data_IF_243047152359
#
_entry.id   IF_243047152359
#
_cell.length_a   1.000
_cell.length_b   1.000
_cell.length_c   1.000
_cell.angle_alpha   90.00
_cell.angle_beta   90.00
_cell.angle_gamma   90.00
#
_symmetry.space_group_name_H-M   'P 1'
#
loop_
_entity.id
_entity.type
_entity.pdbx_description
1 polymer ?
#
# COMPACT_ATOMS: atom_id res chain seq x y z
N UNK A 1 -7.00 -18.44 -27.45
CA UNK A 1 -7.67 -17.37 -26.38
C UNK A 1 -6.85 -17.23 -25.00
N UNK A 2 -6.58 -18.47 -24.15
CA UNK A 2 -5.73 -17.96 -22.80
C UNK A 2 -4.89 -17.29 -22.51
N UNK A 3 -3.88 -16.61 -24.24
CA UNK A 3 -2.87 -16.46 -23.45
C UNK A 3 -2.48 -14.93 -23.81
N UNK A 4 -3.61 -14.16 -23.73
CA UNK A 4 -4.55 -12.51 -24.11
C UNK A 4 -3.69 -11.85 -22.54
N UNK A 5 -4.14 -12.37 -21.56
CA UNK A 5 -4.80 -11.63 -20.97
C UNK A 5 -3.54 -11.44 -19.70
N UNK A 6 -2.55 -12.56 -19.39
CA UNK A 6 -1.13 -12.01 -18.49
C UNK A 6 -0.56 -10.86 -19.75
N UNK A 7 -0.25 -11.29 -21.07
CA UNK A 7 0.56 -10.00 -21.70
C UNK A 7 -0.42 -8.48 -21.95
N UNK A 8 -1.86 -9.23 -21.99
CA UNK A 8 -2.54 -7.00 -21.76
C UNK A 8 -2.40 -6.89 -20.45
N UNK A 9 -2.09 -7.52 -19.47
CA UNK A 9 -1.30 -6.95 -17.95
C UNK A 9 0.13 -6.59 -17.75
N UNK A 10 1.09 -7.42 -18.57
CA UNK A 10 2.69 -7.04 -18.45
C UNK A 10 2.56 -5.99 -19.75
N UNK A 11 2.27 -5.44 -20.50
CA UNK A 11 1.72 -4.14 -21.28
C UNK A 11 1.52 -3.15 -20.62
N UNK A 12 0.13 -3.09 -19.69
CA UNK A 12 -0.39 -2.27 -18.91
C UNK A 12 0.19 -1.74 -17.70
N UNK A 13 1.30 -2.96 -17.53
CA UNK A 13 1.77 -2.39 -15.98
C UNK A 13 3.14 -1.14 -16.30
N UNK A 14 3.66 -1.92 -17.64
CA UNK A 14 5.10 -1.36 -18.44
C UNK A 14 4.21 0.26 -18.82
N UNK A 15 2.87 0.25 -19.40
CA UNK A 15 2.49 1.93 -19.87
C UNK A 15 2.00 2.71 -18.63
N UNK A 16 1.74 1.71 -17.38
CA UNK A 16 1.05 2.64 -16.55
C UNK A 16 2.45 3.03 -15.69
N UNK A 17 3.26 2.38 -15.87
CA UNK A 17 4.82 3.24 -15.05
C UNK A 17 5.50 3.97 -15.99
N UNK A 18 5.24 3.92 -17.56
CA UNK A 18 5.49 5.06 -18.26
C UNK A 18 4.72 6.39 -18.00
N UNK A 19 3.48 6.22 -17.48
CA UNK A 19 2.89 7.20 -17.58
C UNK A 19 2.82 7.82 -15.86
N UNK A 20 3.27 6.99 -15.27
CA UNK A 20 4.31 7.62 -13.91
C UNK A 20 4.94 8.33 -14.20
N UNK A 21 6.22 8.11 -14.91
CA UNK A 21 7.28 8.43 -15.13
C UNK A 21 7.10 10.22 -16.29
N UNK A 22 6.56 10.01 -16.88
CA UNK A 22 5.82 11.17 -17.58
C UNK A 22 5.38 12.07 -17.15
N UNK A 23 4.12 11.85 -16.51
CA UNK A 23 3.04 12.83 -15.86
C UNK A 23 3.20 12.92 -14.67
N UNK A 24 3.63 12.15 -13.65
CA UNK A 24 3.22 12.20 -11.97
C UNK A 24 2.18 11.95 -12.11
N UNK A 25 1.64 12.06 -10.47
CA UNK A 25 0.34 11.95 -9.87
C UNK A 25 -0.71 13.10 -10.59
N UNK A 26 -1.87 12.64 -10.59
CA UNK A 26 -3.06 13.68 -11.08
C UNK A 26 -3.18 14.98 -10.16
N UNK A 27 -2.99 16.08 -10.72
CA UNK A 27 -2.81 17.52 -9.69
C UNK A 27 -4.69 17.36 -9.23
N UNK A 28 -5.17 17.08 -10.15
CA UNK A 28 -7.16 17.21 -9.51
C UNK A 28 -7.71 16.10 -9.78
N UNK A 29 -8.76 15.80 -9.00
CA UNK A 29 -9.63 14.20 -8.83
C UNK A 29 -8.58 13.05 -9.00
N UNK A 30 -7.28 13.08 -7.77
CA UNK A 30 -6.61 12.05 -7.62
C UNK A 30 -7.32 10.50 -7.18
N UNK A 31 -7.54 9.55 -7.70
CA UNK A 31 -8.69 8.64 -7.57
C UNK A 31 -7.88 7.97 -5.78
N UNK A 32 -6.72 8.33 -5.56
CA UNK A 32 -6.04 8.01 -4.19
C UNK A 32 -6.73 8.39 -3.42
N UNK A 33 -7.28 9.75 -3.28
CA UNK A 33 -7.51 10.77 -2.54
C UNK A 33 -8.87 10.87 -2.32
N UNK A 34 -9.54 10.62 -3.65
CA UNK A 34 -11.26 10.14 -3.22
C UNK A 34 -11.58 8.96 -2.57
N UNK A 35 -10.85 8.11 -2.84
CA UNK A 35 -10.47 6.58 -1.95
C UNK A 35 -10.03 7.14 -0.80
N UNK A 36 -9.20 8.04 -0.29
CA UNK A 36 -9.29 8.48 1.30
C UNK A 36 -10.22 9.01 1.75
N UNK A 37 -11.08 10.06 1.36
CA UNK A 37 -11.94 10.33 1.68
C UNK A 37 -13.41 9.72 1.92
N UNK A 38 -13.59 8.70 0.93
CA UNK A 38 -14.77 7.63 1.34
C UNK A 38 -14.43 7.03 2.36
N UNK A 39 -12.92 6.39 2.60
CA UNK A 39 -12.56 5.95 3.62
C UNK A 39 -12.69 6.66 4.88
N UNK A 40 -11.99 8.00 4.99
CA UNK A 40 -12.20 8.51 6.38
C UNK A 40 -14.06 8.80 6.49
N UNK A 41 -14.91 9.10 5.79
CA UNK A 41 -16.50 8.73 5.80
C UNK A 41 -16.83 7.38 6.53
N UNK A 42 -16.22 6.38 6.29
CA UNK A 42 -16.39 4.98 6.72
C UNK A 42 -15.67 5.17 8.02
N UNK A 43 -14.89 5.62 8.20
CA UNK A 43 -14.08 5.93 9.79
C UNK A 43 -14.83 6.09 10.69
N UNK A 44 -15.53 7.64 10.11
CA UNK A 44 -16.76 7.90 10.75
C UNK A 44 -17.51 6.89 12.02
N UNK A 45 -18.01 6.79 10.55
CA UNK A 45 -19.35 5.36 10.80
C UNK A 45 -19.49 4.57 11.84
N UNK A 46 -18.05 3.72 11.67
CA UNK A 46 -17.43 2.19 11.95
C UNK A 46 -16.66 3.05 13.28
N UNK A 47 -16.27 3.86 13.44
CA UNK A 47 -14.89 4.23 14.32
C UNK A 47 -15.57 3.49 15.97
N UNK A 48 -14.31 2.55 16.50
CA UNK A 48 -14.45 2.63 17.81
C UNK A 48 -13.29 2.43 18.35
N UNK A 49 -12.77 2.41 19.50
CA UNK A 49 -11.29 2.37 20.28
C UNK A 49 -11.15 1.09 20.52
N UNK A 50 -11.49 -0.27 19.51
CA UNK A 50 -11.45 -1.58 19.18
C UNK A 50 -10.55 -2.25 18.10
N UNK A 51 -10.32 -3.61 18.41
CA UNK A 51 -9.95 -3.54 17.09
C UNK A 51 -11.02 -4.57 16.20
N UNK A 52 -12.02 -5.17 16.44
CA UNK A 52 -12.89 -5.60 15.65
C UNK A 52 -13.69 -4.42 15.12
N UNK A 53 -14.36 -3.24 15.05
CA UNK A 53 -14.25 -2.23 14.21
C UNK A 53 -12.92 -2.00 13.50
N UNK A 54 -12.29 -2.16 13.53
CA UNK A 54 -10.52 -1.72 13.05
C UNK A 54 -10.78 -2.90 11.65
N UNK A 55 -11.13 -4.43 12.26
CA UNK A 55 -11.14 -4.81 11.02
C UNK A 55 -12.68 -5.22 10.14
N UNK A 56 -13.24 -4.59 10.46
CA UNK A 56 -14.31 -4.55 9.70
C UNK A 56 -14.59 -3.13 9.36
N UNK A 57 -13.80 -2.51 9.65
CA UNK A 57 -13.38 -0.74 8.80
C UNK A 57 -12.21 -1.35 7.43
N UNK A 58 -11.14 -2.03 8.27
CA UNK A 58 -10.32 -2.96 6.87
C UNK A 58 -10.64 -3.40 5.87
N UNK A 59 -11.14 -4.55 6.62
CA UNK A 59 -12.00 -5.40 5.20
C UNK A 59 -13.33 -4.68 4.50
N UNK A 60 -13.88 -3.70 4.41
CA UNK A 60 -14.50 -2.85 3.60
C UNK A 60 -14.46 -2.31 2.96
N UNK A 61 -12.70 -1.56 3.21
CA UNK A 61 -12.39 -0.23 2.90
C UNK A 61 -11.54 -1.01 1.70
N UNK A 62 -10.59 -2.39 1.89
CA UNK A 62 -9.80 -2.41 1.04
C UNK A 62 -10.74 -4.00 0.31
N UNK A 63 -11.78 -4.53 0.82
CA UNK A 63 -12.76 -5.28 0.29
C UNK A 63 -13.45 -4.47 -1.24
N UNK A 64 -13.75 -3.09 -1.18
CA UNK A 64 -14.47 -2.14 -2.16
C UNK A 64 -13.36 -2.44 -3.24
N UNK A 65 -12.22 -1.90 -3.32
CA UNK A 65 -11.48 -1.54 -4.51
C UNK A 65 -11.03 -2.91 -5.03
N UNK A 66 -10.93 -4.31 -4.30
CA UNK A 66 -10.62 -5.40 -4.40
C UNK A 66 -11.65 -6.07 -5.54
N UNK A 67 -12.79 -6.04 -4.93
CA UNK A 67 -13.99 -6.67 -5.85
C UNK A 67 -14.39 -5.90 -6.80
N UNK A 68 -14.00 -4.45 -7.20
CA UNK A 68 -14.32 -3.77 -8.48
C UNK A 68 -13.11 -4.00 -9.31
N UNK A 69 -11.72 -4.55 -8.86
CA UNK A 69 -10.39 -4.65 -9.54
C UNK A 69 -10.99 -6.11 -10.17
N UNK A 70 -11.65 -6.91 -9.32
CA UNK A 70 -12.07 -8.40 -9.84
C UNK A 70 -13.00 -8.05 -11.45
N UNK A 71 -14.04 -7.63 -10.38
CA UNK A 71 -15.36 -7.53 -11.76
C UNK A 71 -14.51 -6.93 -12.77
N UNK A 72 -14.08 -5.96 -12.96
CA UNK A 72 -13.03 -5.32 -13.95
C UNK A 72 -12.30 -6.02 -14.81
N UNK A 73 -11.73 -7.13 -14.03
CA UNK A 73 -10.65 -7.98 -15.15
C UNK A 73 -11.77 -9.34 -15.50
N UNK A 74 -12.73 -9.62 -14.98
CA UNK A 74 -13.69 -10.71 -15.08
C UNK A 74 -14.32 -10.03 -16.70
N UNK A 75 -14.81 -8.78 -16.36
CA UNK A 75 -15.78 -7.99 -17.57
C UNK A 75 -14.53 -8.33 -18.94
N UNK A 76 -13.13 -7.73 -18.76
CA UNK A 76 -11.96 -7.53 -19.91
C UNK A 76 -11.66 -8.72 -20.26
N UNK A 77 -11.80 -9.87 -19.44
CA UNK A 77 -11.37 -11.21 -20.08
C UNK A 77 -10.72 -11.31 -21.52
N UNK A 78 -11.79 -10.85 -22.73
CA UNK A 78 -11.93 -11.41 -24.12
C UNK A 78 -11.60 -9.82 -24.53
N UNK A 79 -11.07 -9.28 -23.95
CA UNK A 79 -11.46 -7.80 -24.25
C UNK A 79 -9.52 -7.50 -24.28
N UNK A 80 -8.39 -7.94 -24.94
CA UNK A 80 -6.88 -7.73 -24.32
C UNK A 80 -6.65 -5.88 -24.26
N UNK A 81 -7.38 -5.14 -25.51
CA UNK A 81 -6.83 -3.86 -25.75
C UNK A 81 -7.52 -3.30 -24.28
N UNK A 82 -8.36 -3.90 -24.24
CA UNK A 82 -9.51 -2.91 -22.97
C UNK A 82 -8.71 -3.23 -21.78
N UNK A 83 -8.43 -4.49 -21.73
CA UNK A 83 -7.87 -4.87 -20.41
C UNK A 83 -6.44 -3.82 -19.87
N UNK A 84 -5.90 -3.90 -21.04
CA UNK A 84 -4.43 -3.15 -20.96
C UNK A 84 -4.33 -1.64 -20.83
N UNK A 85 -5.69 -1.32 -21.61
CA UNK A 85 -5.75 0.39 -20.65
C UNK A 85 -6.34 0.50 -19.49
N UNK A 86 -6.95 -0.42 -18.81
CA UNK A 86 -7.51 -0.37 -17.61
C UNK A 86 -6.60 -0.58 -16.81
N UNK A 87 -5.35 -1.70 -16.93
CA UNK A 87 -4.38 -2.00 -15.90
C UNK A 87 -3.46 -0.67 -16.12
N UNK A 88 -2.96 -0.41 -17.20
CA UNK A 88 -2.36 0.99 -17.63
C UNK A 88 -2.71 2.39 -16.80
N UNK A 89 -4.01 2.50 -16.62
CA UNK A 89 -4.83 3.34 -15.82
C UNK A 89 -4.98 3.24 -14.04
N UNK A 90 -4.66 2.17 -14.06
CA UNK A 90 -4.90 1.25 -12.74
C UNK A 90 -3.18 2.05 -11.86
N UNK A 91 -2.32 1.05 -12.80
CA UNK A 91 -1.06 1.40 -12.31
C UNK A 91 -0.51 2.59 -12.49
N UNK A 92 -0.86 3.09 -13.25
CA UNK A 92 -0.55 5.30 -13.24
C UNK A 92 -0.87 5.48 -11.27
N UNK A 93 -2.45 5.16 -11.66
CA UNK A 93 -3.15 5.76 -10.45
C UNK A 93 -2.97 5.50 -9.09
N UNK A 94 -1.78 4.30 -8.79
CA UNK A 94 -1.59 3.80 -7.68
C UNK A 94 -0.04 3.86 -7.62
N UNK A 95 0.10 4.25 -8.44
CA UNK A 95 2.42 4.41 -8.58
C UNK A 95 2.10 6.18 -8.02
N UNK A 96 3.34 6.13 -7.04
CA UNK A 96 3.87 7.60 -7.12
C UNK A 96 5.26 7.81 -6.88
N UNK A 97 6.02 7.14 -8.07
CA UNK A 97 7.51 7.10 -8.43
C UNK A 97 8.08 8.24 -8.95
N UNK A 98 7.33 8.85 -9.63
CA UNK A 98 7.75 10.54 -10.22
C UNK A 98 7.40 11.34 -8.80
N UNK A 99 6.61 11.93 -8.35
CA UNK A 99 6.44 12.68 -7.64
C UNK A 99 7.23 12.29 -6.20
N UNK A 100 7.51 11.11 -5.64
CA UNK A 100 8.62 11.14 -4.97
C UNK A 100 10.25 11.39 -4.40
N UNK A 101 10.41 11.05 -6.54
CA UNK A 101 12.03 11.53 -6.48
C UNK A 101 12.04 12.67 -6.83
N UNK A 102 11.11 13.29 -7.45
CA UNK A 102 10.64 14.91 -7.71
C UNK A 102 10.72 15.90 -6.07
N UNK A 103 10.37 15.48 -4.97
CA UNK A 103 10.28 15.55 -3.70
C UNK A 103 11.89 15.55 -2.91
N UNK A 104 12.80 14.70 -3.07
CA UNK A 104 13.64 14.46 -2.78
C UNK A 104 14.59 15.03 -3.57
N UNK A 105 14.56 15.86 -5.01
CA UNK A 105 15.06 16.31 -5.84
C UNK A 105 15.07 18.33 -4.98
N UNK A 106 14.14 18.00 -5.33
CA UNK A 106 13.62 19.38 -4.39
C UNK A 106 14.50 20.24 -3.17
N UNK A 107 14.32 18.59 -2.09
CA UNK A 107 15.01 19.05 -0.68
C UNK A 107 16.61 19.14 -0.89
N UNK A 108 17.30 18.16 -1.78
CA UNK A 108 18.31 18.17 -2.38
C UNK A 108 18.96 19.57 -2.91
N UNK A 109 18.10 20.40 -3.14
CA UNK A 109 18.22 21.87 -4.15
C UNK A 109 17.87 22.76 -2.50
N UNK A 110 16.81 22.85 -1.76
CA UNK A 110 17.05 23.58 -1.14
C UNK A 110 18.18 23.66 0.05
N UNK A 111 18.29 21.96 0.66
CA UNK A 111 19.17 21.92 1.57
C UNK A 111 20.81 22.50 0.59
N UNK A 112 21.12 22.23 -0.27
CA UNK A 112 22.52 23.17 -0.58
C UNK A 112 22.32 24.70 -1.19
N UNK A 113 21.06 24.84 -1.10
CA UNK A 113 20.77 26.07 -1.02
C UNK A 113 20.99 27.25 0.26
N UNK A 114 20.85 26.29 1.02
CA UNK A 114 21.05 26.85 2.76
C UNK A 114 19.82 26.90 3.11
N UNK A 115 18.80 26.88 2.84
CA UNK A 115 17.17 27.39 3.14
C UNK A 115 16.51 26.33 3.97
N UNK A 116 16.92 26.16 5.40
CA UNK A 116 16.20 25.21 5.79
C UNK A 116 14.92 25.71 6.59
N UNK A 117 14.37 27.02 6.48
CA UNK A 117 13.13 26.59 6.65
C UNK A 117 12.35 26.33 5.80
N UNK A 118 12.66 26.35 4.71
CA UNK A 118 11.78 26.02 2.83
C UNK A 118 12.12 24.35 3.36
N UNK A 119 13.25 23.84 3.65
CA UNK A 119 13.54 22.30 3.97
C UNK A 119 12.09 21.44 4.90
N UNK A 120 12.87 22.41 6.08
CA UNK A 120 11.69 21.93 7.16
C UNK A 120 10.43 21.81 6.23
N UNK A 121 9.51 22.74 5.62
CA UNK A 121 8.09 23.25 5.03
C UNK A 121 8.01 21.70 4.06
N UNK A 122 8.85 21.29 3.39
CA UNK A 122 9.19 20.22 2.75
C UNK A 122 8.95 18.74 3.07
N UNK A 123 9.51 18.40 4.02
CA UNK A 123 9.75 17.09 4.85
C UNK A 123 8.63 16.76 4.84
N UNK A 124 7.43 17.51 5.02
CA UNK A 124 6.09 17.17 6.00
C UNK A 124 5.22 16.96 4.69
N UNK A 125 5.53 16.60 2.99
CA UNK A 125 5.39 15.66 2.20
C UNK A 125 6.08 14.41 2.18
N UNK A 126 6.96 14.56 2.85
CA UNK A 126 7.21 13.13 2.64
C UNK A 126 7.71 11.87 4.17
N UNK A 127 7.21 12.81 5.05
CA UNK A 127 6.87 11.93 6.38
C UNK A 127 6.45 12.76 7.21
N UNK A 128 5.49 11.94 8.16
CA UNK A 128 4.89 12.38 9.46
C UNK A 128 6.06 12.72 10.73
N UNK A 129 7.03 13.26 10.34
CA UNK A 129 7.84 13.66 11.56
C UNK A 129 7.96 15.19 11.62
N UNK A 130 7.87 15.84 12.75
CA UNK A 130 8.47 17.26 13.19
C UNK A 130 9.54 17.66 12.96
N UNK A 131 9.72 18.52 11.72
CA UNK A 131 10.54 19.20 10.87
C UNK A 131 11.79 20.50 11.96
N UNK A 132 10.39 21.10 12.87
CA UNK A 132 10.76 22.26 13.16
C UNK A 132 12.32 22.52 14.02
N UNK A 133 13.00 21.23 14.87
CA UNK A 133 14.50 21.54 15.07
C UNK A 133 15.03 20.72 14.23
N UNK A 134 15.22 20.13 12.76
CA UNK A 134 15.68 19.39 12.48
C UNK A 134 17.16 20.61 11.59
N UNK A 135 18.16 20.25 11.75
CA UNK A 135 19.23 20.29 11.03
C UNK A 135 19.51 20.17 9.61
N UNK A 136 20.47 20.13 8.56
CA UNK A 136 20.68 19.68 7.41
C UNK A 136 20.91 18.16 7.00
N UNK A 137 21.82 18.00 7.96
CA UNK A 137 22.09 16.31 8.38
C UNK A 137 20.44 15.44 8.62
N UNK A 138 20.11 15.84 9.01
CA UNK A 138 18.61 15.04 9.83
C UNK A 138 17.25 15.10 9.10
N UNK A 139 17.64 16.37 8.16
CA UNK A 139 16.58 16.85 6.88
C UNK A 139 16.55 15.77 5.59
N UNK A 140 18.17 15.79 5.24
CA UNK A 140 18.75 15.14 4.37
C UNK A 140 18.47 13.17 4.83
N UNK A 141 18.73 13.27 5.81
CA UNK A 141 18.43 11.70 6.53
C UNK A 141 17.08 11.05 6.32
N UNK A 142 16.48 12.16 6.76
CA UNK A 142 14.89 11.12 6.53
C UNK A 142 14.00 11.32 5.20
N UNK A 143 15.10 12.32 4.75
CA UNK A 143 14.67 12.26 2.88
C UNK A 143 15.26 10.62 2.80
N UNK A 144 16.29 10.54 2.60
CA UNK A 144 16.72 9.35 2.19
C UNK A 144 15.91 7.93 2.45
N UNK A 145 15.59 8.39 4.05
CA UNK A 145 14.93 7.05 4.46
C UNK A 145 13.18 6.68 4.15
N UNK A 146 12.72 8.11 3.99
CA UNK A 146 11.25 8.14 3.56
C UNK A 146 11.51 7.64 2.09
N UNK A 147 12.60 7.91 1.05
CA UNK A 147 12.66 7.95 -0.18
C UNK A 147 12.71 6.19 -0.54
N UNK A 148 13.36 5.42 0.06
CA UNK A 148 14.11 4.23 0.79
C UNK A 148 12.69 3.64 0.88
N UNK A 149 12.15 3.76 1.75
CA UNK A 149 10.61 2.72 2.82
C UNK A 149 9.98 3.37 0.72
N UNK A 150 9.63 4.69 0.86
CA UNK A 150 8.37 5.17 -0.06
C UNK A 150 8.70 4.30 -1.59
N UNK A 151 9.93 3.79 -1.68
CA UNK A 151 10.28 3.45 -3.47
C UNK A 151 9.46 2.33 -3.67
N UNK A 152 9.78 0.80 -2.29
CA UNK A 152 8.91 -0.31 -1.78
C UNK A 152 7.27 -0.02 -1.91
N UNK A 153 7.51 0.91 -1.25
CA UNK A 153 5.36 1.00 -1.00
C UNK A 153 4.61 1.69 -2.10
N UNK A 154 5.48 2.88 -3.14
CA UNK A 154 4.62 3.27 -3.94
C UNK A 154 5.08 2.84 -5.12
N UNK A 155 6.04 2.38 -5.34
CA UNK A 155 6.14 1.76 -6.62
C UNK A 155 6.48 0.11 -6.56
N UNK A 156 7.57 -0.85 -6.28
CA UNK A 156 8.04 -2.24 -5.89
C UNK A 156 6.07 -2.63 -5.86
N UNK A 157 5.89 -2.25 -4.53
CA UNK A 157 4.84 -3.60 -4.29
C UNK A 157 3.41 -3.30 -5.16
N UNK A 158 2.99 -2.35 -5.01
CA UNK A 158 1.93 -2.23 -6.51
C UNK A 158 1.77 -3.08 -7.85
N UNK A 159 3.15 -2.63 -8.33
CA UNK A 159 3.64 -3.89 -9.17
C UNK A 159 4.07 -5.22 -9.17
N UNK A 160 4.32 -5.81 -8.24
CA UNK A 160 4.67 -6.98 -7.33
C UNK A 160 2.74 -7.23 -7.72
N UNK A 161 2.35 -6.46 -6.84
CA UNK A 161 0.45 -7.12 -6.90
C UNK A 161 0.35 -7.05 -7.85
N UNK A 162 0.36 -6.01 -8.69
CA UNK A 162 -0.12 -6.03 -9.88
C UNK A 162 -0.19 -7.07 -10.66
N UNK A 163 1.35 -8.01 -10.85
CA UNK A 163 1.64 -8.82 -11.30
C UNK A 163 0.97 -9.80 -11.34
N UNK A 164 1.27 -10.19 -9.47
CA UNK A 164 0.50 -11.35 -8.85
C UNK A 164 -0.87 -11.80 -9.38
N UNK A 165 -1.54 -10.57 -9.35
CA UNK A 165 -3.41 -10.67 -8.68
C UNK A 165 -3.56 -9.50 -10.26
N UNK A 166 -3.08 -9.17 -10.68
CA UNK A 166 -3.67 -7.87 -12.19
C UNK A 166 -4.33 -6.76 -11.23
N UNK A 167 -5.39 -6.42 -11.70
CA UNK A 167 -5.98 -5.40 -11.02
C UNK A 167 -6.81 -5.61 -9.36
N UNK A 168 -7.04 -6.49 -9.26
CA UNK A 168 -7.40 -6.79 -7.73
C UNK A 168 -5.90 -6.27 -7.06
N UNK A 169 -4.77 -6.76 -7.28
CA UNK A 169 -3.42 -6.35 -6.39
C UNK A 169 -3.08 -5.14 -6.40
N UNK A 170 -3.51 -4.14 -7.80
CA UNK A 170 -3.15 -3.06 -7.79
C UNK A 170 -3.84 -2.11 -6.98
N UNK A 171 -5.29 -2.46 -7.16
CA UNK A 171 -6.40 -1.63 -6.29
C UNK A 171 -6.25 -1.92 -4.72
N UNK A 172 -6.08 -3.28 -4.55
CA UNK A 172 -6.66 -3.72 -3.10
C UNK A 172 -5.39 -3.55 -2.68
N UNK A 173 -3.57 -3.32 -2.61
CA UNK A 173 -2.28 -3.34 -2.15
C UNK A 173 -2.36 -1.08 -2.14
N UNK A 174 -2.79 -0.47 -3.00
CA UNK A 174 -3.09 0.71 -2.59
C UNK A 174 -3.89 1.56 -1.68
N UNK A 175 -5.04 0.17 -1.57
CA UNK A 175 -5.97 0.65 -0.59
C UNK A 175 -5.70 0.80 0.54
N UNK A 176 -4.77 -0.87 1.18
CA UNK A 176 -4.53 -1.00 2.17
C UNK A 176 -3.35 -0.17 2.67
N UNK A 177 -2.15 0.48 1.93
CA UNK A 177 -1.61 1.06 2.10
C UNK A 177 -1.67 2.52 2.36
N UNK A 178 -2.70 2.93 1.79
CA UNK A 178 -3.65 4.17 2.09
C UNK A 178 -4.18 4.21 3.24
N UNK A 179 -5.20 2.86 3.97
CA UNK A 179 -5.38 3.33 4.92
C UNK A 179 -4.33 2.77 6.38
N UNK A 180 -3.05 2.55 6.17
CA UNK A 180 -1.91 2.43 6.80
C UNK A 180 -1.18 4.05 7.17
N UNK A 181 -1.15 4.34 6.29
CA UNK A 181 -1.17 5.81 6.05
C UNK A 181 -2.19 6.77 7.04
N UNK A 182 -3.39 6.60 6.99
CA UNK A 182 -4.52 7.00 7.42
C UNK A 182 -4.73 6.73 9.06
N UNK A 183 -4.50 5.39 9.51
CA UNK A 183 -5.29 5.04 10.67
C UNK A 183 -3.89 3.91 11.16
N UNK A 184 -2.86 3.74 10.45
CA UNK A 184 -1.84 2.95 10.99
C UNK A 184 -0.99 3.31 12.29
N UNK A 185 -0.81 4.54 11.78
CA UNK A 185 0.21 5.52 12.77
C UNK A 185 -0.63 5.22 14.21
N UNK A 186 0.61 4.88 15.21
CA UNK A 186 0.43 5.03 16.87
C UNK A 186 0.09 6.58 17.10
N UNK A 187 -1.30 6.44 17.31
CA UNK A 187 -2.00 7.28 17.90
C UNK A 187 -2.59 6.87 18.94
N UNK A 188 -3.26 7.89 20.21
CA UNK A 188 -4.32 7.89 21.21
C UNK A 188 -5.57 6.91 21.18
N UNK A 189 -6.13 7.89 19.57
CA UNK A 189 -7.17 7.24 18.58
C UNK A 189 -7.40 5.93 18.16
N UNK A 190 -6.17 5.81 17.67
CA UNK A 190 -5.86 4.69 16.32
C UNK A 190 -5.26 3.29 16.99
N UNK A 191 -4.62 3.39 17.92
CA UNK A 191 -3.90 2.16 18.87
C UNK A 191 -4.49 0.78 19.00
N UNK A 192 -6.05 1.31 18.70
CA UNK A 192 -6.35 -0.42 18.47
C UNK A 192 -7.21 -0.73 17.39
N UNK A 193 -7.94 0.93 16.96
CA UNK A 193 -8.87 0.70 15.54
C UNK A 193 -7.84 0.51 14.15
N UNK A 194 -6.90 1.12 14.62
CA UNK A 194 -5.83 1.11 13.35
C UNK A 194 -4.90 -0.16 13.06
N UNK A 195 -4.55 -1.25 14.04
CA UNK A 195 -3.88 -2.32 14.19
C UNK A 195 -3.88 -2.99 13.01
N UNK A 196 -5.71 -3.95 12.72
CA UNK A 196 -5.87 -4.50 11.61
C UNK A 196 -5.07 -3.44 10.07
N UNK A 197 -5.36 -2.67 9.87
CA UNK A 197 -4.80 -1.87 8.60
C UNK A 197 -3.31 -2.02 8.57
N UNK A 198 -2.55 -1.48 9.87
CA UNK A 198 -1.28 -1.37 9.96
C UNK A 198 -0.63 -3.24 9.68
N UNK A 199 -1.31 -4.27 10.18
CA UNK A 199 -0.91 -5.45 10.27
C UNK A 199 -1.20 -5.74 8.73
N UNK A 200 -1.66 -5.20 7.91
CA UNK A 200 -2.18 -5.43 6.67
C UNK A 200 -1.21 -5.52 5.51
N UNK A 201 -0.94 -4.14 5.83
CA UNK A 201 0.40 -3.32 5.33
C UNK A 201 1.40 -4.01 5.17
N UNK A 202 1.38 -3.99 6.48
CA UNK A 202 2.77 -4.96 6.83
C UNK A 202 2.91 -6.30 5.97
N UNK A 203 2.14 -7.52 6.21
CA UNK A 203 2.30 -8.50 5.17
C UNK A 203 2.18 -8.32 4.08
N UNK A 204 1.18 -7.00 3.41
CA UNK A 204 1.27 -6.79 2.08
C UNK A 204 2.66 -6.47 1.74
N UNK A 205 3.63 -5.69 2.64
CA UNK A 205 4.81 -5.06 2.19
C UNK A 205 6.54 -6.06 2.56
N UNK A 206 5.71 -7.91 3.37
CA UNK A 206 7.19 -8.38 3.22
C UNK A 206 7.65 -8.63 1.96
N UNK A 207 7.21 -9.39 0.83
CA UNK A 207 7.70 -9.57 0.10
C UNK A 207 8.30 -8.34 -0.84
N UNK A 208 7.69 -7.43 -1.15
CA UNK A 208 8.17 -6.12 -1.66
C UNK A 208 9.08 -5.27 -1.08
N UNK A 209 9.31 -5.27 0.41
CA UNK A 209 10.20 -4.80 0.45
C UNK A 209 11.45 -5.69 0.99
N UNK A 210 11.76 -6.79 0.85
CA UNK A 210 12.91 -7.55 0.47
C UNK A 210 13.15 -7.66 -0.98
N UNK A 211 12.50 -7.44 -2.07
CA UNK A 211 12.66 -7.04 -3.45
C UNK A 211 13.77 -5.72 -3.67
N UNK A 212 12.81 -5.08 -3.16
CA UNK A 212 13.01 -3.35 -3.01
C UNK A 212 14.61 -3.52 -2.29
N UNK A 213 15.08 -3.68 -1.71
CA UNK A 213 16.24 -3.93 -0.68
C UNK A 213 17.16 -5.02 -1.64
N UNK A 214 17.01 -6.10 -1.85
CA UNK A 214 18.03 -6.50 -3.21
C UNK A 214 17.85 -5.80 -4.70
N UNK A 215 16.83 -4.89 -4.77
CA UNK A 215 16.78 -4.22 -6.49
C UNK A 215 18.03 -3.58 -6.29
N UNK A 216 17.55 -2.85 -4.85
CA UNK A 216 18.90 -1.45 -4.43
C UNK A 216 20.16 -1.80 -4.42
N UNK A 217 20.77 -2.97 -3.82
CA UNK A 217 21.91 -3.39 -3.95
C UNK A 217 22.33 -3.58 -4.89
N UNK A 218 21.20 -4.41 -6.14
CA UNK A 218 21.84 -4.64 -7.49
C UNK A 218 22.39 -3.61 -8.40
N UNK A 219 21.38 -2.73 -8.20
CA UNK A 219 21.20 -1.26 -9.19
C UNK A 219 22.41 -0.03 -8.28
N UNK A 220 23.02 -0.44 -7.19
CA UNK A 220 23.71 0.76 -6.55
C UNK A 220 24.56 1.20 -7.13
N UNK A 221 25.39 0.55 -8.67
CA UNK A 221 26.48 1.29 -9.24
C UNK A 221 25.77 2.54 -10.39
N UNK A 222 24.81 2.49 -10.27
CA UNK A 222 24.23 3.71 -11.19
C UNK A 222 23.93 5.06 -10.66
N UNK A 223 24.35 5.00 -9.30
CA UNK A 223 24.44 6.18 -8.36
C UNK A 223 26.00 6.66 -8.04
N UNK A 224 26.93 5.32 -8.33
CA UNK A 224 28.45 5.37 -7.91
C UNK A 224 28.14 4.73 -6.29
N UNK A 225 27.33 4.23 -6.10
CA UNK A 225 27.12 3.00 -4.55
C UNK A 225 28.35 1.83 -4.99
N UNK A 226 28.20 0.97 -4.19
CA UNK A 226 29.09 0.26 -3.60
C UNK A 226 28.37 -1.13 -3.45
N UNK A 227 28.38 -2.36 -4.34
CA UNK A 227 27.47 -3.20 -4.35
C UNK A 227 27.68 -4.03 -2.79
N UNK A 228 29.25 -4.35 -2.76
CA UNK A 228 29.25 -5.31 -1.71
C UNK A 228 29.05 -4.60 -0.76
N UNK A 229 29.26 -3.70 -0.36
CA UNK A 229 28.97 -2.69 0.52
C UNK A 229 27.57 -2.79 0.78
N UNK A 230 26.72 -2.74 0.42
CA UNK A 230 25.35 -2.42 0.44
C UNK A 230 25.29 -3.95 0.98
N UNK A 231 25.72 -5.28 0.40
CA UNK A 231 24.87 -6.47 0.19
C UNK A 231 25.50 -6.58 2.46
N UNK A 232 26.57 -6.05 2.06
CA UNK A 232 27.49 -6.39 3.97
C UNK A 232 26.28 -5.53 4.81
N UNK A 233 25.79 -4.29 4.26
CA UNK A 233 25.09 -3.35 5.35
C UNK A 233 23.75 -4.03 5.22
N UNK A 234 23.37 -4.02 4.43
CA UNK A 234 21.88 -4.86 4.17
C UNK A 234 21.86 -6.12 5.08
N UNK A 235 22.79 -6.52 4.39
CA UNK A 235 22.64 -8.40 5.43
C UNK A 235 23.01 -8.22 6.45
N UNK A 236 23.55 -7.46 7.43
CA UNK A 236 23.88 -6.67 8.69
C UNK A 236 22.61 -6.41 9.74
N UNK A 237 22.08 -5.31 8.87
CA UNK A 237 21.39 -4.30 9.54
C UNK A 237 19.49 -4.09 8.81
N UNK A 238 19.24 -5.31 8.12
CA UNK A 238 18.08 -5.18 7.84
C UNK A 238 16.98 -5.46 8.35
N UNK A 239 17.36 -6.06 9.93
CA UNK A 239 16.31 -6.20 10.81
C UNK A 239 16.13 -5.63 12.13
N UNK A 240 17.32 -4.20 12.59
CA UNK A 240 17.30 -3.48 13.59
C UNK A 240 16.34 -2.31 13.25
N UNK A 241 15.00 -3.04 13.45
CA UNK A 241 13.78 -1.62 12.54
C UNK A 241 12.99 -2.05 13.16
N UNK A 242 12.08 -0.99 13.66
CA UNK A 242 10.94 -1.65 14.47
C UNK A 242 9.69 -2.00 13.40
N UNK A 243 9.49 -1.72 12.30
CA UNK A 243 9.05 -2.14 10.98
C UNK A 243 9.89 -3.09 10.16
N UNK A 244 8.97 -4.03 10.10
CA UNK A 244 9.69 -5.57 9.51
C UNK A 244 10.02 -5.49 7.64
N UNK A 245 9.80 -4.07 7.60
CA UNK A 245 9.77 -4.07 5.52
C UNK A 245 11.18 -2.92 6.02
N UNK A 246 10.35 -2.05 6.91
CA UNK A 246 11.28 -0.37 6.64
C UNK A 246 13.04 -0.82 6.69
N UNK A 247 13.18 -1.26 7.52
CA UNK A 247 14.90 -1.65 8.19
C UNK A 247 15.09 -2.59 6.30
N UNK A 248 14.46 -3.24 5.77
CA UNK A 248 14.96 -3.85 4.04
C UNK A 248 15.54 -2.42 2.82
N UNK A 249 14.66 -1.79 3.20
CA UNK A 249 14.81 -0.52 2.18
C UNK A 249 15.80 0.77 2.65
N UNK A 250 15.64 0.54 4.07
CA UNK A 250 16.74 1.63 4.54
C UNK A 250 18.54 1.07 4.27
N UNK A 251 18.36 -0.11 4.95
CA UNK A 251 19.65 -0.85 5.45
C UNK A 251 20.39 -0.59 3.91
N UNK A 252 19.50 -1.43 2.93
CA UNK A 252 20.61 -0.93 1.51
C UNK A 252 20.37 0.46 0.70
N UNK A 253 19.52 1.23 0.85
CA UNK A 253 19.93 2.48 0.45
C UNK A 253 21.03 2.78 1.43
N UNK A 254 21.22 3.09 2.66
CA UNK A 254 22.48 3.35 3.33
C UNK A 254 23.68 2.91 2.77
N UNK A 255 23.99 1.87 2.90
CA UNK A 255 25.19 0.86 2.37
C UNK A 255 25.20 1.15 0.73
N UNK A 256 24.29 1.38 -0.25
CA UNK A 256 24.20 1.70 -1.62
C UNK A 256 25.10 3.59 -1.57
N UNK A 257 24.53 4.43 -0.23
CA UNK A 257 24.69 5.54 -0.73
C UNK A 257 26.27 5.52 -0.06
N UNK A 258 26.65 4.70 0.61
CA UNK A 258 27.48 4.77 1.86
C UNK A 258 27.63 5.67 3.13
N UNK A 259 26.73 5.78 3.13
CA UNK A 259 25.65 6.47 4.92
C UNK A 259 25.30 5.87 5.70
N UNK A 260 25.18 6.55 6.78
CA UNK A 260 24.68 6.23 7.97
C UNK A 260 23.01 6.64 8.31
N UNK A 261 21.82 5.57 8.74
CA UNK A 261 20.44 6.21 8.73
C UNK A 261 20.02 6.02 10.08
N UNK A 262 18.83 6.35 10.56
CA UNK A 262 18.24 6.10 12.05
C UNK A 262 18.82 6.89 13.00
N UNK A 263 18.77 6.89 14.43
CA UNK A 263 19.20 7.69 15.84
C UNK A 263 17.70 8.28 15.92
N UNK A 264 17.50 8.98 16.99
CA UNK A 264 16.76 9.86 17.44
C UNK A 264 15.87 10.53 16.45
N UNK A 265 14.55 10.12 16.37
CA UNK A 265 13.18 10.76 15.87
C UNK A 265 12.19 10.95 16.58
N UNK A 266 11.43 12.45 16.43
CA UNK A 266 10.59 12.61 17.27
C UNK A 266 9.15 12.86 16.24
N UNK A 267 8.19 12.35 16.88
CA UNK A 267 6.88 11.86 16.07
C UNK A 267 5.92 12.85 17.15
N UNK A 268 5.24 13.71 16.65
CA UNK A 268 4.09 14.26 17.25
C UNK A 268 4.26 14.64 19.46
N UNK A 269 5.74 14.89 19.04
CA UNK A 269 6.00 15.19 20.77
C UNK A 269 6.68 13.86 21.31
N UNK A 270 6.58 12.93 20.43
CA UNK A 270 7.42 11.22 21.09
C UNK A 270 8.81 11.39 20.72
N UNK A 271 9.84 10.88 21.35
CA UNK A 271 11.29 10.71 21.07
C UNK A 271 10.94 9.36 20.53
N UNK A 272 11.40 8.63 19.70
CA UNK A 272 11.70 7.02 19.27
C UNK A 272 13.33 6.86 18.68
N UNK A 273 14.13 6.52 19.12
CA UNK A 273 15.23 6.20 19.34
C UNK A 273 15.04 4.77 18.64
N UNK A 274 15.99 4.69 17.18
CA UNK A 274 16.25 3.69 15.95
C UNK A 274 17.58 3.20 16.35
N UNK A 275 17.70 2.06 16.10
CA UNK A 275 19.46 1.13 15.53
C UNK A 275 19.73 2.29 14.53
N UNK A 276 21.02 2.20 14.52
CA UNK A 276 21.69 2.83 13.56
C UNK A 276 22.25 1.85 12.07
N UNK A 277 21.96 2.22 11.03
CA UNK A 277 21.49 1.26 9.34
C UNK A 277 22.99 1.75 8.85
N UNK A 278 23.70 1.21 8.92
CA UNK A 278 25.28 1.49 7.52
C UNK A 278 26.19 2.41 8.82
N UNK A 279 27.27 2.04 8.30
CA UNK A 279 28.68 2.92 9.25
C UNK A 279 29.54 4.06 8.42
N UNK A 280 28.22 4.73 7.52
CA UNK A 280 28.80 5.92 6.86
C UNK A 280 28.80 7.37 7.79
N UNK A 281 28.91 8.50 7.17
CA UNK A 281 28.55 9.71 8.56
C UNK A 281 27.12 9.79 7.77
N UNK A 282 26.39 10.80 8.28
CA UNK A 282 24.91 11.32 8.19
C UNK A 282 24.94 11.59 6.75
N UNK A 283 23.62 11.22 5.97
CA UNK A 283 23.62 12.05 4.87
C UNK A 283 23.44 13.76 4.99
N UNK A 284 24.36 14.09 3.38
CA UNK A 284 23.95 15.40 3.19
C UNK A 284 23.22 15.73 1.87
N UNK A 285 22.66 17.06 1.53
CA UNK A 285 22.37 17.24 0.45
C UNK A 285 22.63 16.78 -1.00
N UNK A 286 24.02 16.40 -1.24
CA UNK A 286 24.39 15.88 -2.26
C UNK A 286 24.00 13.97 -2.31
N UNK A 287 23.70 13.54 -1.43
CA UNK A 287 23.08 12.05 -1.70
C UNK A 287 21.81 12.23 -1.77
N UNK A 288 20.87 12.85 -1.12
CA UNK A 288 19.61 13.34 -2.09
C UNK A 288 19.12 12.63 -4.07
N UNK A 289 20.16 13.34 -4.51
CA UNK A 289 19.93 13.07 -5.95
C UNK A 289 20.55 11.50 -6.25
N UNK A 290 21.26 11.13 -5.67
CA UNK A 290 21.71 9.77 -5.85
C UNK A 290 20.91 8.75 -5.76
N UNK A 291 20.48 8.66 -3.98
CA UNK A 291 19.64 8.25 -4.04
C UNK A 291 17.63 8.16 -4.52
N UNK A 292 17.64 9.27 -5.18
CA UNK A 292 16.22 9.28 -6.43
C UNK A 292 16.86 8.21 -7.66
N UNK A 293 17.98 8.54 -7.99
CA UNK A 293 18.59 8.08 -9.25
C UNK A 293 18.77 6.07 -8.85
N UNK A 294 18.57 5.84 -7.69
CA UNK A 294 18.61 4.25 -6.97
C UNK A 294 17.27 4.17 -7.28
N UNK A 295 16.48 5.01 -6.39
CA UNK A 295 14.80 4.90 -6.39
C UNK A 295 14.33 4.82 -7.74
N UNK A 296 14.59 5.71 -9.00
CA UNK A 296 14.35 5.27 -10.23
C UNK A 296 14.60 4.09 -11.03
N UNK A 297 15.92 3.50 -10.66
CA UNK A 297 16.59 2.07 -11.17
C UNK A 297 15.82 1.14 -10.97
N UNK A 298 15.73 1.16 -9.32
CA UNK A 298 14.89 0.46 -9.12
C UNK A 298 13.17 0.13 -9.38
N UNK A 299 12.61 1.45 -9.48
CA UNK A 299 11.55 1.03 -10.26
C UNK A 299 11.35 0.93 -11.34
N UNK A 300 12.40 0.71 -12.40
CA UNK A 300 12.68 0.31 -13.67
C UNK A 300 12.86 -1.39 -14.10
N UNK A 301 13.80 -1.55 -12.70
CA UNK A 301 13.79 -2.90 -12.67
C UNK A 301 12.66 -3.85 -12.03
N UNK A 302 11.80 -2.93 -10.92
CA UNK A 302 11.07 -3.57 -10.69
C UNK A 302 9.76 -3.83 -11.57
N UNK A 303 9.36 -3.12 -12.44
CA UNK A 303 7.92 -2.98 -13.77
C UNK A 303 9.02 -3.66 -14.94
N UNK A 304 10.25 -4.18 -15.10
CA UNK A 304 10.57 -5.22 -15.98
C UNK A 304 10.39 -6.39 -15.07
N UNK A 305 10.70 -6.54 -14.28
CA UNK A 305 10.61 -8.09 -13.34
C UNK A 305 8.97 -8.55 -13.21
N UNK A 306 7.91 -7.44 -12.93
CA UNK A 306 6.75 -7.34 -12.88
C UNK A 306 6.22 -7.38 -14.17
N UNK A 307 6.58 -7.44 -15.42
CA UNK A 307 5.91 -7.57 -16.77
C UNK A 307 6.31 -9.04 -17.50
N UNK A 308 7.78 -9.34 -16.88
CA UNK A 308 8.22 -10.66 -16.88
C UNK A 308 7.19 -12.08 -16.27
N UNK A 309 7.11 -11.57 -15.04
CA UNK A 309 6.54 -12.51 -14.09
C UNK A 309 5.27 -13.22 -14.39
N UNK A 310 4.26 -12.51 -15.04
CA UNK A 310 3.16 -13.26 -15.76
C UNK A 310 3.22 -14.19 -17.16
N UNK A 311 4.33 -13.72 -17.51
CA UNK A 311 5.12 -14.34 -18.94
C UNK A 311 5.58 -15.48 -18.86
N UNK A 312 6.72 -15.74 -18.05
CA UNK A 312 7.31 -16.60 -17.36
C UNK A 312 7.18 -17.85 -16.12
N UNK A 313 6.62 -17.48 -15.41
CA UNK A 313 7.00 -18.40 -14.40
C UNK A 313 5.50 -18.50 -13.65
N UNK A 314 4.31 -17.64 -13.75
CA UNK A 314 2.93 -17.38 -13.65
C UNK A 314 2.58 -18.55 -14.58
N UNK A 315 2.92 -19.07 -15.90
CA UNK A 315 3.01 -20.00 -16.78
C UNK A 315 2.73 -21.43 -16.18
N UNK A 316 4.11 -21.59 -15.32
CA UNK A 316 4.47 -22.38 -14.28
C UNK A 316 3.96 -23.02 -13.23
N UNK A 317 3.67 -21.96 -12.46
CA UNK A 317 2.31 -22.07 -10.98
C UNK A 317 1.20 -22.68 -11.44
N UNK A 318 0.95 -21.93 -12.71
CA UNK A 318 -0.29 -22.11 -12.58
C UNK A 318 -0.58 -23.26 -13.90
N UNK A 319 0.08 -24.14 -14.18
CA UNK A 319 -0.07 -25.45 -15.03
C UNK A 319 0.27 -26.26 -13.44
N UNK A 320 0.64 -25.80 -12.60
CA UNK A 320 1.53 -27.11 -11.23
C UNK A 320 -0.08 -26.52 -10.76
N UNK A 321 -0.41 -25.54 -10.20
CA UNK A 321 -1.84 -25.49 -9.50
C UNK A 321 -2.91 -26.00 -10.04
N UNK A 322 -2.59 -25.90 -11.16
CA UNK A 322 -4.04 -26.59 -12.27
C UNK A 322 -4.16 -28.22 -12.04
N UNK A 323 -2.65 -28.72 -11.67
CA UNK A 323 -3.08 -29.87 -12.04
C UNK A 323 -2.45 -30.93 -10.28
N UNK A 324 -2.26 -29.55 -9.29
CA UNK A 324 -2.86 -30.23 -8.34
C UNK A 324 -4.46 -29.98 -7.75
N UNK A 325 -5.22 -29.15 -8.20
CA UNK A 325 -6.20 -29.14 -8.06
C UNK A 325 -6.93 -30.08 -9.05
N UNK A 326 -6.91 -30.35 -10.09
CA UNK A 326 -7.37 -31.57 -10.62
C UNK A 326 -7.19 -33.08 -10.06
N UNK A 327 -5.75 -33.20 -9.10
CA UNK A 327 -5.44 -34.36 -8.43
C UNK A 327 -6.88 -34.10 -7.40
N UNK A 328 -6.74 -33.08 -6.61
CA UNK A 328 -7.60 -32.93 -5.55
C UNK A 328 -9.13 -33.46 -5.88
N UNK A 329 -9.34 -32.87 -7.45
CA UNK A 329 -10.97 -32.54 -7.52
C UNK A 329 -11.14 -34.27 -8.41
N UNK A 330 -10.17 -34.88 -9.22
CA UNK A 330 -10.30 -35.61 -9.68
C UNK A 330 -10.14 -37.75 -8.95
N UNK A 331 -9.58 -37.68 -7.50
CA UNK A 331 -10.03 -38.55 -6.86
C UNK A 331 -11.54 -38.85 -6.45
N UNK A 332 -11.27 -39.72 -6.81
CA UNK A 332 -12.92 -40.84 -6.82
C UNK A 332 -13.49 -40.13 -5.20
N UNK A 333 -14.30 -39.61 -5.00
CA UNK A 333 -14.74 -39.45 -3.53
C UNK A 333 -16.29 -38.76 -3.24
N UNK A 334 -17.12 -38.41 -4.63
CA UNK A 334 -18.04 -38.33 -4.40
C UNK A 334 -19.72 -38.81 -4.74
N UNK A 335 -19.35 -40.22 -5.05
CA UNK A 335 -20.58 -41.01 -5.36
C UNK A 335 -20.78 -41.49 -3.88
N UNK A 336 -19.82 -41.80 -2.82
CA UNK A 336 -20.45 -42.04 -1.41
C UNK A 336 -21.07 -41.61 -0.63
N UNK A 337 -21.96 -40.73 -0.50
CA UNK A 337 -22.81 -39.98 0.17
C UNK A 337 -24.43 -39.93 -0.20
N UNK A 338 -24.26 -40.60 -1.58
CA UNK A 338 -25.82 -40.84 -1.54
C UNK A 338 -26.38 -42.36 -1.96
N UNK A 339 -25.96 -43.15 -0.64
CA UNK A 339 -26.25 -44.61 -1.45
C UNK A 339 -26.94 -45.64 0.38
N UNK A 340 -27.09 -44.36 1.26
CA UNK A 340 -27.44 -45.07 2.54
C UNK A 340 -28.36 -43.96 2.96
N UNK A 341 -30.06 -44.87 2.57
CA UNK A 341 -31.17 -44.92 3.90
C UNK A 341 -32.22 -45.46 2.63
N UNK A 342 -32.52 -46.88 2.49
CA UNK A 342 -33.34 -47.25 2.25
C UNK A 342 -34.89 -46.92 2.69
N UNK A 343 -36.13 -47.37 2.26
CA UNK A 343 -37.21 -46.83 2.96
C UNK A 343 -37.53 -47.68 4.32
N UNK A 344 -37.99 -47.17 5.00
CA UNK A 344 -38.95 -47.64 6.13
C UNK A 344 -40.19 -46.95 5.98
N UNK A 345 -41.20 -47.98 6.32
CA UNK A 345 -42.64 -47.62 5.83
C UNK A 345 -43.69 -46.93 7.69
N UNK A 346 -44.59 -46.12 7.58
CA UNK A 346 -45.38 -45.57 8.56
C UNK A 346 -45.65 -45.06 9.87
N UNK A 347 -45.88 -44.44 10.05
CA UNK A 347 -47.22 -44.23 10.74
C UNK A 347 -48.01 -42.80 11.02
N UNK A 348 -49.14 -42.50 10.73
CA UNK A 348 -50.36 -41.75 11.43
C UNK A 348 -49.62 -40.60 12.03
N UNK A 349 -50.64 -39.73 11.10
CA UNK A 349 -51.86 -38.67 11.60
C UNK A 349 -51.39 -37.52 13.04
N UNK A 350 -51.62 -36.27 12.45
CA UNK A 350 -52.54 -35.70 12.90
C UNK A 350 -52.60 -34.13 12.12
N UNK A 351 -53.56 -33.93 11.77
CA UNK A 351 -54.27 -32.45 12.04
C UNK A 351 -54.21 -31.76 12.64
N UNK A 352 -54.12 -30.13 12.87
CA UNK A 352 -55.23 -29.09 13.42
C UNK A 352 -54.45 -27.83 12.34
N UNK A 353 -55.02 -27.09 11.42
CA UNK A 353 -55.65 -26.50 12.04
C UNK A 353 -56.25 -25.40 12.79
N UNK A 354 -56.22 -23.99 12.15
CA UNK A 354 -56.22 -22.61 13.22
C UNK A 354 -55.48 -21.36 12.55
N UNK A 355 -55.59 -20.46 11.79
CA UNK A 355 -56.61 -19.73 11.61
C UNK A 355 -56.22 -18.32 12.94
N UNK A 356 -56.23 -17.27 11.68
CA UNK A 356 -56.55 -15.45 11.65
C UNK A 356 -54.99 -14.95 12.10
N UNK A 357 -54.76 -14.10 11.26
CA UNK A 357 -55.69 -12.88 10.92
C UNK A 357 -54.86 -11.56 11.15
N UNK A 358 -54.61 -10.54 10.43
CA UNK A 358 -54.80 -9.20 10.34
C UNK A 358 -53.54 -8.23 11.04
N UNK A 359 -52.82 -7.45 10.24
CA UNK A 359 -52.99 -5.80 9.46
C UNK A 359 -53.78 -4.71 10.57
N UNK A 360 -52.81 -4.21 10.67
CA UNK A 360 -52.84 -2.75 10.09
C UNK A 360 -52.69 -1.40 11.02
N UNK A 361 -51.83 -0.66 11.02
CA UNK A 361 -51.85 1.07 11.25
C UNK A 361 -50.36 1.32 12.20
N UNK A 362 -49.67 2.17 11.93
CA UNK A 362 -49.82 3.68 11.14
C UNK A 362 -50.44 4.58 12.41
N UNK A 363 -49.16 5.17 13.46
CA UNK A 363 -49.70 6.73 13.74
C UNK A 363 -48.68 7.29 13.44
N UNK A 364 -48.58 8.88 12.74
CA UNK A 364 -47.80 9.70 12.52
C UNK A 364 -47.85 10.81 13.12
N UNK A 365 -47.28 12.24 13.14
CA UNK A 365 -47.16 13.47 13.53
C UNK A 365 -45.49 13.40 13.95
N UNK A 366 -45.22 14.55 13.49
CA UNK A 366 -45.33 15.64 12.94
C UNK A 366 -44.58 17.13 14.00
N UNK A 367 -44.24 18.07 12.87
CA UNK A 367 -43.09 19.31 14.26
C UNK A 367 -41.85 19.52 13.74
N UNK A 368 -42.02 21.30 12.73
CA UNK A 368 -40.64 21.39 12.49
C UNK A 368 -40.05 22.49 13.92
N UNK A 369 -39.02 23.30 13.42
CA UNK A 369 -38.49 24.53 14.41
C UNK A 369 -36.41 23.35 14.42
N UNK A 370 -35.71 24.29 14.55
CA UNK A 370 -35.28 25.70 14.06
C UNK A 370 -34.09 26.11 14.74
N UNK A 371 -33.16 26.94 14.23
CA UNK A 371 -32.01 27.30 14.77
C UNK A 371 -30.51 26.53 15.51
N UNK A 372 -29.54 27.46 15.32
CA UNK A 372 -28.34 27.69 16.23
C UNK A 372 -26.97 26.92 15.50
N UNK A 373 -26.17 27.48 15.28
CA UNK A 373 -25.32 28.35 14.83
C UNK A 373 -24.11 28.76 15.81
N UNK A 374 -23.17 28.33 15.64
CA UNK A 374 -21.61 28.37 16.16
C UNK A 374 -20.43 28.81 15.56
N UNK A 375 -20.09 29.95 15.17
CA UNK A 375 -19.12 30.48 14.82
C UNK A 375 -18.02 30.90 16.46
N UNK A 376 -17.05 30.61 16.03
CA UNK A 376 -16.21 30.74 17.41
C UNK A 376 -14.54 30.51 17.72
N UNK A 377 -14.17 31.47 16.22
CA UNK A 377 -12.46 31.44 16.82
C UNK A 377 -12.38 32.41 17.73
N UNK A 378 -11.34 32.00 18.47
CA UNK A 378 -10.73 32.42 19.79
C UNK A 378 -9.29 33.09 19.30
N UNK A 379 -9.13 34.18 18.73
CA UNK A 379 -7.77 34.60 19.07
C UNK A 379 -7.56 35.72 20.11
N UNK A 380 -6.83 35.44 21.43
CA UNK A 380 -6.36 36.76 21.96
C UNK A 380 -4.88 36.69 21.92
N UNK A 381 -4.83 38.27 21.58
CA UNK A 381 -3.69 39.05 21.67
C UNK A 381 -3.20 39.31 22.96
N UNK A 382 -2.22 40.03 23.21
CA UNK A 382 -1.47 40.83 24.20
C UNK A 382 -0.53 40.40 25.14
N UNK A 383 0.59 40.90 25.18
CA UNK A 383 1.26 42.37 24.39
C UNK A 383 2.48 42.03 24.25
#
# INVERSE_FOLDING_TARGET
>A
MRRTAPVANAVGLLAGYALDRLLGDPRRWHPVASFGQAAGALERGLYRPDRTAGTAFTALAVGGPVLLGAVAAAATRHRPVTRAVLVAASTWTVLGGRTLRHEATVMGRTLRAGDLPAARQRLGHLCGRDPSTLGESELARATVESLAENTSDAVVAPLVWGAVAGLPGLLGYRAANTLDAMVGHRSARYARFGTPAARLDDVLNLVPSRLTGLLTIAVAPVAHGDRQRAWQVWRRDRNDHPSPNAGQCEAAMAGALGVRLGGRNVYFGRSEVRPFLGDGPRPEARHLKRAARISGAVGLAAVGLAAAYPVTLGRLVGAVGRRGLAAVTGGRGLAAVAGGLGPVAGVSGRRLVGAGGRRLRAVGAGGAVGAGGIVGAGRGSGR
#
